data_IF_946748114122
#
_entry.id   IF_946748114122
#
_cell.length_a   1.000
_cell.length_b   1.000
_cell.length_c   1.000
_cell.angle_alpha   90.00
_cell.angle_beta   90.00
_cell.angle_gamma   90.00
#
_symmetry.space_group_name_H-M   'P 1'
#
loop_
_entity.id
_entity.type
_entity.pdbx_description
1 polymer ?
#
# COMPACT_ATOMS: atom_id res chain seq x y z
N UNK A 1 -11.54 -3.50 -16.05
CA UNK A 1 -9.88 -3.57 -16.47
C UNK A 1 -9.66 -2.41 -17.25
N UNK A 2 -8.96 -1.52 -16.47
CA UNK A 2 -8.30 -0.02 -16.98
C UNK A 2 -7.80 -0.48 -18.41
N UNK A 3 -7.63 -1.55 -18.78
CA UNK A 3 -6.83 -1.97 -20.25
C UNK A 3 -8.29 -1.22 -21.16
N UNK A 4 -9.53 -1.50 -21.40
CA UNK A 4 -10.80 -1.16 -21.86
C UNK A 4 -10.91 -0.17 -21.89
N UNK A 5 -10.60 0.76 -21.39
CA UNK A 5 -10.89 2.32 -21.27
C UNK A 5 -10.23 2.98 -21.74
N UNK A 6 -8.75 2.80 -22.36
CA UNK A 6 -7.98 3.56 -23.46
C UNK A 6 -7.27 2.89 -24.56
N UNK A 7 -8.42 2.26 -25.06
CA UNK A 7 -7.72 1.60 -26.25
C UNK A 7 -6.62 1.67 -27.19
N UNK A 8 -5.56 1.30 -27.36
CA UNK A 8 -4.00 1.32 -28.35
C UNK A 8 -3.94 3.10 -28.62
N UNK A 9 -4.07 4.13 -27.96
CA UNK A 9 -3.49 4.96 -28.69
C UNK A 9 -1.95 5.09 -27.57
N UNK A 10 -1.30 5.56 -29.00
CA UNK A 10 -0.05 5.52 -28.98
C UNK A 10 0.42 6.86 -28.55
N UNK A 11 -0.56 8.16 -28.30
CA UNK A 11 -0.35 9.13 -27.83
C UNK A 11 -1.29 8.99 -26.98
N UNK A 12 -1.73 9.43 -25.50
CA UNK A 12 -3.06 9.86 -24.85
C UNK A 12 -3.05 10.81 -25.16
N UNK A 13 -3.72 11.38 -26.21
CA UNK A 13 -4.66 12.48 -26.21
C UNK A 13 -5.92 11.53 -26.18
N UNK A 14 -6.43 11.45 -25.09
CA UNK A 14 -8.05 10.40 -24.78
C UNK A 14 -8.84 12.01 -24.48
N UNK A 15 -9.50 12.33 -25.61
CA UNK A 15 -11.23 13.37 -25.24
C UNK A 15 -10.99 14.23 -24.05
N UNK A 16 -10.10 15.82 -24.56
CA UNK A 16 -9.77 16.44 -23.60
C UNK A 16 -8.58 16.40 -22.28
N UNK A 17 -8.29 14.87 -22.04
CA UNK A 17 -8.05 14.91 -20.54
C UNK A 17 -6.21 15.04 -20.85
N UNK A 18 -5.97 15.68 -19.95
CA UNK A 18 -4.35 16.22 -19.80
C UNK A 18 -3.78 15.09 -19.33
N UNK A 19 -2.72 14.59 -18.93
CA UNK A 19 -2.04 13.36 -18.76
C UNK A 19 -2.21 13.56 -16.85
N UNK A 20 -2.55 14.46 -16.32
CA UNK A 20 -2.33 14.89 -14.90
C UNK A 20 -3.91 14.34 -14.83
N UNK A 21 -5.05 14.56 -15.21
CA UNK A 21 -6.82 13.96 -15.34
C UNK A 21 -6.49 12.07 -15.95
N UNK A 22 -5.67 12.06 -16.47
CA UNK A 22 -5.92 10.63 -17.08
C UNK A 22 -4.85 9.44 -15.09
N UNK A 23 -4.34 10.17 -14.99
CA UNK A 23 -3.46 9.69 -13.58
C UNK A 23 -4.95 9.43 -12.44
N UNK A 24 -5.30 10.38 -12.00
CA UNK A 24 -6.16 11.01 -11.43
C UNK A 24 -7.51 9.83 -11.61
N UNK A 25 -7.97 9.97 -12.96
CA UNK A 25 -9.47 8.73 -13.00
C UNK A 25 -8.40 7.74 -12.52
N UNK A 26 -7.07 7.20 -12.93
CA UNK A 26 -6.90 5.61 -12.94
C UNK A 26 -6.48 5.56 -11.08
N UNK A 27 -6.02 6.54 -10.65
CA UNK A 27 -6.04 6.56 -9.21
C UNK A 27 -7.30 6.03 -8.26
N UNK A 28 -8.70 6.98 -8.74
CA UNK A 28 -9.62 7.00 -8.41
C UNK A 28 -11.12 5.89 -8.93
N UNK A 29 -9.90 5.21 -9.76
CA UNK A 29 -10.53 3.59 -10.04
C UNK A 29 -11.18 2.82 -9.15
N UNK A 30 -12.40 2.48 -8.44
CA UNK A 30 -12.81 1.69 -7.64
C UNK A 30 -12.18 0.63 -7.76
N UNK A 31 -12.06 0.04 -8.67
CA UNK A 31 -11.28 -1.38 -8.73
C UNK A 31 -9.93 -1.13 -8.35
N UNK A 32 -9.39 0.11 -8.74
CA UNK A 32 -7.47 0.00 -8.34
C UNK A 32 -7.91 0.02 -6.87
N UNK A 33 -9.20 1.28 -6.82
CA UNK A 33 -8.44 1.35 -5.32
C UNK A 33 -8.80 0.19 -4.45
N UNK A 34 -9.12 -0.56 -4.42
CA UNK A 34 -9.69 -2.06 -3.48
C UNK A 34 -8.65 -3.10 -4.02
N UNK A 35 -7.82 -3.02 -5.11
CA UNK A 35 -6.94 -3.85 -5.55
C UNK A 35 -5.63 -3.34 -4.40
N UNK A 36 -5.46 -2.36 -4.18
CA UNK A 36 -4.24 -1.62 -4.11
C UNK A 36 -4.65 -1.22 -2.44
N UNK A 37 -5.94 -1.08 -1.65
CA UNK A 37 -6.13 -0.67 -0.12
C UNK A 37 -5.22 -1.50 0.79
N UNK A 38 -5.15 -2.64 0.74
CA UNK A 38 -4.68 -3.49 1.59
C UNK A 38 -2.56 -3.21 1.44
N UNK A 39 -2.54 -2.88 0.68
CA UNK A 39 -1.05 -2.80 0.11
C UNK A 39 -0.81 -0.76 0.66
N UNK A 40 -1.24 -0.21 0.15
CA UNK A 40 -1.34 1.26 0.89
C UNK A 40 -1.50 0.83 2.46
N UNK A 41 -2.43 0.14 3.01
CA UNK A 41 -2.30 0.30 4.26
C UNK A 41 -1.68 -0.26 5.12
N UNK A 42 -0.55 -1.52 4.52
CA UNK A 42 0.30 -1.89 5.28
C UNK A 42 1.53 -1.14 5.42
N UNK A 43 1.73 -0.06 4.04
CA UNK A 43 2.64 1.08 3.87
C UNK A 43 2.25 1.91 5.05
N UNK A 44 1.17 2.11 5.14
CA UNK A 44 0.85 2.90 6.58
C UNK A 44 1.16 2.89 7.36
N UNK A 45 1.20 1.64 8.01
CA UNK A 45 1.83 0.90 9.10
C UNK A 45 3.35 1.25 9.19
N UNK A 46 3.81 0.98 8.01
CA UNK A 46 5.46 1.03 8.46
C UNK A 46 5.69 2.97 8.65
N UNK A 47 5.23 3.74 7.80
CA UNK A 47 5.49 5.06 7.93
C UNK A 47 4.91 5.58 9.39
N UNK A 48 3.79 5.21 9.60
CA UNK A 48 2.86 5.66 10.93
C UNK A 48 3.67 5.06 12.40
N UNK A 49 4.18 4.15 12.50
CA UNK A 49 4.85 3.30 13.39
C UNK A 49 6.04 3.65 13.44
N UNK A 50 6.89 3.37 12.22
CA UNK A 50 8.20 2.69 12.32
C UNK A 50 8.91 4.02 11.82
N UNK A 51 8.21 5.16 11.07
CA UNK A 51 8.62 5.91 10.57
C UNK A 51 9.74 5.72 9.24
N UNK A 52 9.77 5.05 8.09
CA UNK A 52 10.57 4.76 7.47
C UNK A 52 9.95 3.48 6.13
N UNK A 53 10.69 3.62 5.47
CA UNK A 53 10.11 2.58 4.33
C UNK A 53 10.08 1.08 4.48
N UNK A 54 9.64 0.18 4.13
CA UNK A 54 9.78 -1.03 4.79
C UNK A 54 10.40 -1.77 4.36
N UNK A 55 11.92 -0.94 3.33
CA UNK A 55 12.87 -1.86 2.73
C UNK A 55 14.37 -1.00 3.45
N UNK A 56 13.98 0.02 3.94
CA UNK A 56 14.69 0.78 5.17
C UNK A 56 15.36 0.53 6.52
N UNK A 57 16.91 1.19 6.80
CA UNK A 57 17.42 0.65 8.15
C UNK A 57 17.69 -0.65 8.38
N UNK A 58 16.92 -1.00 9.01
CA UNK A 58 17.46 -3.05 9.29
C UNK A 58 17.46 -3.64 8.21
N UNK A 59 16.04 -3.61 7.33
CA UNK A 59 16.00 -4.03 6.43
C UNK A 59 16.28 -3.90 5.29
N UNK A 60 16.68 -5.22 4.23
CA UNK A 60 17.40 -5.08 3.41
C UNK A 60 16.42 -5.16 2.04
N UNK A 61 15.30 -5.45 2.12
CA UNK A 61 14.26 -6.27 1.26
C UNK A 61 12.88 -6.08 1.59
N UNK A 62 11.74 -6.29 0.97
CA UNK A 62 10.48 -6.17 1.14
C UNK A 62 9.40 -7.58 1.73
N UNK A 63 10.48 -7.96 2.51
CA UNK A 63 10.64 -9.58 2.81
C UNK A 63 9.20 -9.62 4.28
N UNK A 64 9.58 -8.52 5.37
CA UNK A 64 8.65 -8.14 6.48
C UNK A 64 7.00 -7.91 5.81
N UNK A 65 7.36 -6.58 4.58
CA UNK A 65 6.58 -5.87 4.19
C UNK A 65 5.28 -6.99 3.14
N UNK A 66 5.74 -7.84 2.80
CA UNK A 66 5.14 -9.06 1.91
C UNK A 66 4.13 -10.27 3.26
N UNK A 67 5.03 -10.25 4.05
CA UNK A 67 4.41 -10.80 5.36
C UNK A 67 3.29 -10.86 6.05
N UNK A 68 3.17 -9.17 5.97
CA UNK A 68 2.30 -8.29 6.50
C UNK A 68 0.73 -7.96 5.73
N UNK A 69 1.53 -7.96 4.28
CA UNK A 69 0.54 -8.21 3.27
C UNK A 69 -0.59 -9.17 3.17
N UNK A 70 0.36 -9.83 3.17
CA UNK A 70 -0.10 -11.65 3.15
C UNK A 70 -0.94 -12.13 4.38
N UNK A 71 -0.38 -11.84 5.43
CA UNK A 71 -1.14 -12.12 6.61
C UNK A 71 -2.71 -11.28 6.86
N UNK A 72 -2.44 -10.07 5.83
CA UNK A 72 -3.63 -9.38 6.41
C UNK A 72 -4.78 -10.05 5.02
N UNK A 73 -4.09 -9.74 3.90
CA UNK A 73 -4.98 -11.00 2.95
C UNK A 73 -5.95 -11.95 3.54
N UNK A 74 -4.96 -12.89 4.25
CA UNK A 74 -5.58 -14.01 4.74
C UNK A 74 -6.81 -14.21 6.22
N UNK A 75 -6.33 -12.84 6.41
CA UNK A 75 -7.93 -12.50 7.04
C UNK A 75 -8.58 -11.29 6.45
N UNK A 76 -8.78 -11.36 4.76
CA UNK A 76 -9.33 -10.67 4.10
C UNK A 76 -9.75 -9.24 4.68
N UNK A 77 -8.57 -8.90 4.97
CA UNK A 77 -8.22 -7.08 5.16
C UNK A 77 -8.43 -7.19 6.66
N UNK A 78 -8.99 -7.51 7.51
CA UNK A 78 -9.08 -7.65 9.17
C UNK A 78 -7.81 -7.20 9.66
N UNK A 79 -7.77 -6.46 9.58
CA UNK A 79 -6.28 -5.99 10.50
C UNK A 79 -6.36 -6.34 12.04
N UNK A 80 -7.18 -6.58 12.72
CA UNK A 80 -7.60 -6.98 14.02
C UNK A 80 -7.34 -8.46 14.04
N UNK A 81 -7.82 -9.48 13.41
CA UNK A 81 -7.26 -10.77 13.14
C UNK A 81 -6.19 -10.88 12.54
N UNK A 82 -5.24 -10.03 11.78
CA UNK A 82 -4.40 -9.91 11.27
C UNK A 82 -3.10 -10.06 12.94
N UNK A 83 -3.75 -9.75 13.63
CA UNK A 83 -3.29 -8.66 14.82
C UNK A 83 -2.12 -7.86 14.29
N UNK A 84 -2.26 -7.09 13.50
CA UNK A 84 -1.34 -5.79 12.68
C UNK A 84 -0.64 -4.79 13.19
N UNK A 85 -1.60 -4.33 13.97
CA UNK A 85 -1.28 -2.81 14.46
C UNK A 85 -0.37 -3.49 15.52
N UNK A 86 -0.86 -4.35 16.57
CA UNK A 86 -0.59 -4.54 17.84
C UNK A 86 1.11 -5.04 17.38
N UNK A 87 1.34 -5.79 16.29
CA UNK A 87 2.81 -6.26 16.44
C UNK A 87 3.65 -5.39 16.28
N UNK A 88 3.28 -4.03 15.26
CA UNK A 88 3.79 -3.10 14.87
C UNK A 88 4.03 -2.55 15.97
N UNK A 89 3.48 -1.95 17.41
CA UNK A 89 3.73 -1.45 18.41
C UNK A 89 4.65 -2.19 19.47
N UNK A 90 4.38 -3.38 19.36
CA UNK A 90 5.08 -4.59 20.01
C UNK A 90 6.51 -4.63 19.68
N UNK A 91 6.42 -4.19 18.64
CA UNK A 91 7.65 -4.79 17.88
C UNK A 91 9.11 -4.05 18.32
N UNK A 92 10.01 -4.49 18.93
CA UNK A 92 11.09 -4.57 19.27
C UNK A 92 12.33 -2.90 18.61
N UNK A 93 11.84 -2.59 17.25
CA UNK A 93 12.25 -1.15 16.78
C UNK A 93 11.63 -0.54 17.38
N UNK A 94 10.04 -0.18 17.25
CA UNK A 94 9.51 0.57 17.64
C UNK A 94 9.39 0.55 19.01
N UNK A 95 9.32 0.00 20.14
CA UNK A 95 9.36 0.10 21.48
C UNK A 95 11.21 0.86 21.84
N UNK A 96 11.94 0.39 20.79
CA UNK A 96 13.42 0.64 21.15
C UNK A 96 13.36 2.61 21.30
N UNK A 97 12.85 2.70 19.79
CA UNK A 97 12.93 4.21 19.63
C UNK A 97 11.73 5.16 19.70
N UNK A 98 10.28 3.94 20.19
CA UNK A 98 9.47 5.36 20.51
C UNK A 98 8.57 4.83 21.61
N UNK A 99 9.06 3.90 22.38
CA UNK A 99 8.08 3.32 23.18
C UNK A 99 8.77 3.77 25.03
N UNK A 100 9.44 4.92 25.16
CA UNK A 100 9.26 6.17 26.52
C UNK A 100 7.84 6.58 27.10
#
# INVERSE_FOLDING_TARGET
>A
AAINEFGSATHINVGNYQIGQVLLHVAENPTFVKQEFNRAFVLMQYFGYLRRDPNAGPDVDYAGYEYWLNKLNQFNGDFVQAEMVKAFIDSGEYRRRFGQ
#
